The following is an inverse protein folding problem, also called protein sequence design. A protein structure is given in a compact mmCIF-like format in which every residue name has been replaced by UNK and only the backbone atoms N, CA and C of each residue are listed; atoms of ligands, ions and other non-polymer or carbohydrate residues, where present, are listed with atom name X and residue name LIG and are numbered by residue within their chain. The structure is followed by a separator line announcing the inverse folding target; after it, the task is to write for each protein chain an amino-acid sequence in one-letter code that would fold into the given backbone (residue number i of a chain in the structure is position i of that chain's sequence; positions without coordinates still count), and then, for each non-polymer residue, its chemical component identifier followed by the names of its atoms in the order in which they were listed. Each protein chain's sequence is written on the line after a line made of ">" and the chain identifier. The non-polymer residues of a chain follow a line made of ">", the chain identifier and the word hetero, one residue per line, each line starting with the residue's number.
data_IF_620263840307
#
_entry.id   IF_620263840307
#
_cell.length_a   1.000
_cell.length_b   1.000
_cell.length_c   1.000
_cell.angle_alpha   90.00
_cell.angle_beta   90.00
_cell.angle_gamma   90.00
#
_symmetry.space_group_name_H-M   'P 1'
#
loop_
_entity.id
_entity.type
_entity.pdbx_description
1 polymer ?
#
# COMPACT_ATOMS: atom_id res chain seq x y z
N UNK A 1 -2.50 -37.73 11.76
CA UNK A 1 -3.80 -37.57 11.31
C UNK A 1 -4.36 -37.05 10.60
N UNK A 2 -5.44 -36.79 10.25
CA UNK A 2 -5.98 -35.88 9.10
C UNK A 2 -6.46 -35.11 9.62
N UNK A 3 -6.31 -34.79 11.53
CA UNK A 3 -6.86 -33.81 12.21
C UNK A 3 -5.66 -32.72 11.64
N UNK A 4 -4.63 -33.07 11.88
CA UNK A 4 -3.79 -31.43 11.94
C UNK A 4 -3.77 -30.77 10.87
N UNK A 5 -4.02 -31.32 9.89
CA UNK A 5 -4.13 -31.13 8.39
C UNK A 5 -5.33 -30.55 8.39
N UNK A 6 -6.68 -31.12 8.97
CA UNK A 6 -8.03 -31.08 8.91
C UNK A 6 -7.84 -29.49 9.68
N UNK A 7 -7.25 -29.19 10.86
CA UNK A 7 -7.06 -27.82 11.71
C UNK A 7 -7.17 -26.92 10.75
N UNK A 8 -5.46 -26.94 10.14
CA UNK A 8 -5.08 -26.01 9.11
C UNK A 8 -5.81 -25.71 8.12
N UNK A 9 -6.68 -26.76 7.76
CA UNK A 9 -7.92 -26.55 6.37
C UNK A 9 -9.03 -25.92 7.10
N UNK A 10 -9.20 -26.38 8.53
CA UNK A 10 -10.16 -25.54 9.00
C UNK A 10 -10.28 -24.29 9.44
N UNK A 11 -8.75 -23.70 9.58
CA UNK A 11 -8.35 -22.78 10.05
C UNK A 11 -8.73 -21.60 8.79
N UNK A 12 -8.47 -22.44 7.73
CA UNK A 12 -8.35 -21.37 6.32
C UNK A 12 -9.61 -21.45 5.61
N UNK A 13 -10.69 -22.52 6.30
CA UNK A 13 -11.74 -22.23 5.38
C UNK A 13 -13.13 -21.55 6.83
N UNK A 14 -12.20 -21.42 8.07
CA UNK A 14 -13.05 -20.60 9.08
C UNK A 14 -12.30 -19.08 9.36
N UNK A 15 -11.45 -18.91 8.26
CA UNK A 15 -10.86 -17.39 8.38
C UNK A 15 -11.10 -17.60 6.64
N UNK A 16 -12.23 -16.88 6.00
CA UNK A 16 -12.81 -17.13 4.93
C UNK A 16 -12.06 -15.90 4.68
N UNK A 17 -11.01 -16.15 3.09
CA UNK A 17 -10.42 -15.13 2.42
C UNK A 17 -11.02 -14.40 2.21
N UNK A 18 -10.73 -12.99 2.30
CA UNK A 18 -10.99 -11.75 2.34
C UNK A 18 -10.25 -11.23 0.85
N UNK A 19 -10.90 -9.98 0.77
CA UNK A 19 -10.14 -9.48 -0.60
C UNK A 19 -10.00 -8.09 -0.45
N UNK A 20 -8.10 -7.42 -0.78
CA UNK A 20 -7.85 -6.89 -0.61
C UNK A 20 -7.77 -5.88 -2.08
N UNK A 21 -8.36 -4.60 -2.14
CA UNK A 21 -8.33 -3.67 -3.07
C UNK A 21 -7.06 -2.83 -3.27
N UNK A 22 -5.97 -3.08 -4.29
CA UNK A 22 -5.07 -2.52 -4.14
C UNK A 22 -4.94 -1.66 -5.51
N UNK A 23 -3.99 -0.59 -6.08
CA UNK A 23 -4.67 0.34 -6.54
C UNK A 23 -3.20 0.47 -7.43
N UNK A 24 -3.14 0.45 -8.57
CA UNK A 24 -1.99 0.17 -9.20
C UNK A 24 -2.19 1.49 -10.62
N UNK A 25 -0.85 2.20 -10.66
CA UNK A 25 -0.58 3.05 -11.44
C UNK A 25 -0.89 2.78 -13.51
N UNK A 26 -1.70 2.99 -14.08
CA UNK A 26 -1.74 3.06 -14.90
C UNK A 26 -0.86 4.68 -15.65
N UNK A 27 0.56 4.21 -15.94
CA UNK A 27 1.26 5.06 -16.79
C UNK A 27 0.76 5.74 -17.93
N UNK A 28 0.36 4.82 -18.59
CA UNK A 28 -0.39 5.38 -19.78
C UNK A 28 -1.73 6.20 -19.79
N UNK A 29 -2.38 6.23 -19.04
CA UNK A 29 -3.40 6.55 -18.71
C UNK A 29 -3.82 7.92 -17.77
N UNK A 30 -2.80 7.84 -17.07
CA UNK A 30 -2.21 8.78 -15.82
C UNK A 30 -3.11 8.76 -14.97
N UNK A 31 -3.62 7.33 -14.72
CA UNK A 31 -5.03 7.02 -13.30
C UNK A 31 -4.61 5.75 -12.93
N UNK A 32 -5.35 5.36 -11.24
CA UNK A 32 -5.07 4.46 -10.71
C UNK A 32 -5.99 3.50 -11.12
N UNK A 33 -5.96 2.13 -11.36
CA UNK A 33 -6.65 1.22 -11.49
C UNK A 33 -6.58 0.25 -10.48
N UNK A 34 -7.67 -0.09 -9.70
CA UNK A 34 -8.06 -0.89 -8.91
C UNK A 34 -8.12 -2.50 -9.54
N UNK A 35 -7.28 -3.06 -8.50
CA UNK A 35 -7.25 -4.95 -8.19
C UNK A 35 -7.44 -5.63 -7.78
N UNK A 36 -8.32 -6.49 -7.63
CA UNK A 36 -8.59 -7.02 -6.11
C UNK A 36 -7.87 -8.29 -5.80
N UNK A 37 -7.33 -8.34 -4.73
CA UNK A 37 -6.10 -9.74 -4.55
C UNK A 37 -6.78 -10.57 -2.99
N UNK A 38 -7.39 -11.79 -3.34
CA UNK A 38 -7.55 -12.58 -2.41
C UNK A 38 -6.26 -12.31 -1.18
N UNK A 39 -6.80 -12.12 -0.22
CA UNK A 39 -5.79 -11.97 1.33
C UNK A 39 -6.35 -12.66 2.21
N UNK A 40 -5.39 -13.23 3.51
CA UNK A 40 -5.88 -13.70 4.64
C UNK A 40 -5.23 -12.33 5.86
N UNK A 41 -6.52 -12.06 6.44
CA UNK A 41 -5.61 -10.28 6.92
C UNK A 41 -5.10 -11.17 8.74
N UNK A 42 -4.15 -10.24 8.56
CA UNK A 42 -3.56 -9.95 10.12
C UNK A 42 -4.43 -9.51 11.22
N UNK A 43 -4.64 -9.38 12.00
CA UNK A 43 -5.20 -9.21 13.55
C UNK A 43 -4.94 -7.58 13.63
N UNK A 44 -4.06 -7.65 13.16
CA UNK A 44 -3.53 -6.15 14.20
C UNK A 44 -3.76 -5.06 12.34
N UNK A 45 -4.26 -3.99 12.70
CA UNK A 45 -3.99 -2.83 12.43
C UNK A 45 -2.90 -2.69 11.12
N UNK A 46 -1.84 -2.27 11.99
CA UNK A 46 -0.37 -2.19 11.90
C UNK A 46 0.00 -3.14 10.66
N UNK A 47 -0.26 -4.84 11.20
CA UNK A 47 0.18 -6.00 10.25
C UNK A 47 -0.64 -5.74 9.02
N UNK A 48 -1.71 -5.03 8.78
CA UNK A 48 -2.86 -5.17 7.68
C UNK A 48 -2.22 -3.98 6.96
N UNK A 49 -1.53 -3.13 7.41
CA UNK A 49 -0.99 -1.91 6.44
C UNK A 49 0.53 -2.35 6.06
N UNK A 50 0.87 -3.69 6.66
CA UNK A 50 2.63 -4.23 6.15
C UNK A 50 1.54 -5.20 4.99
N UNK A 51 0.75 -5.70 5.24
CA UNK A 51 0.31 -6.68 4.08
C UNK A 51 0.07 -5.74 2.75
N UNK A 52 -0.62 -4.75 3.19
CA UNK A 52 -0.62 -3.78 1.76
C UNK A 52 0.23 -3.02 1.21
N UNK A 53 1.20 -2.88 2.08
CA UNK A 53 2.43 -2.41 1.37
C UNK A 53 3.37 -3.51 0.63
N UNK A 54 3.07 -4.82 1.47
CA UNK A 54 4.05 -6.16 0.80
C UNK A 54 3.54 -6.60 -0.42
N UNK A 55 2.22 -6.21 -0.55
CA UNK A 55 1.42 -6.56 -1.77
C UNK A 55 1.71 -5.49 -3.15
N UNK A 56 1.71 -4.05 -2.79
CA UNK A 56 2.24 -3.12 -3.86
C UNK A 56 3.51 -3.50 -4.14
N UNK A 57 4.99 -3.82 -3.31
CA UNK A 57 5.61 -4.31 -3.67
C UNK A 57 6.15 -5.36 -4.69
N UNK A 58 5.20 -6.44 -4.36
CA UNK A 58 4.86 -7.38 -5.13
C UNK A 58 4.54 -7.48 -6.48
N UNK A 59 4.06 -6.24 -6.92
CA UNK A 59 3.42 -5.48 -7.85
C UNK A 59 2.31 -6.21 -8.43
N UNK A 60 1.67 -5.92 -9.69
CA UNK A 60 0.65 -6.02 -10.26
C UNK A 60 0.31 -7.46 -10.96
N UNK A 61 -0.60 -8.32 -11.30
CA UNK A 61 -0.74 -9.58 -11.50
C UNK A 61 -1.56 -9.45 -12.82
N UNK A 62 -2.07 -8.10 -13.50
CA UNK A 62 -2.79 -7.41 -14.12
C UNK A 62 -1.75 -7.15 -15.13
N UNK A 63 -0.55 -7.04 -15.17
CA UNK A 63 0.32 -6.18 -16.27
C UNK A 63 0.41 -4.29 -15.66
N UNK A 64 -0.29 -4.17 -14.89
CA UNK A 64 0.10 -2.42 -14.41
C UNK A 64 1.12 -2.40 -13.91
N UNK A 65 1.33 -0.84 -14.04
CA UNK A 65 2.46 -0.06 -13.21
C UNK A 65 2.68 -0.22 -11.69
N UNK A 66 4.23 -0.19 -11.72
CA UNK A 66 4.53 -0.51 -10.27
C UNK A 66 4.13 1.01 -9.59
N UNK A 67 3.22 0.43 -8.32
CA UNK A 67 3.26 1.78 -7.24
C UNK A 67 4.77 1.93 -6.07
N UNK A 68 5.72 0.78 -6.28
CA UNK A 68 6.75 0.40 -5.65
C UNK A 68 7.73 -0.40 -6.36
N UNK A 69 8.70 0.34 -6.34
CA UNK A 69 10.23 -0.67 -6.62
C UNK A 69 10.40 -1.97 -5.94
N UNK A 70 10.26 -3.10 -6.88
CA UNK A 70 10.63 -4.20 -6.10
C UNK A 70 12.05 -4.64 -4.68
N UNK A 71 12.45 -3.40 -5.15
CA UNK A 71 13.48 -3.63 -3.63
C UNK A 71 12.99 -2.55 -2.76
N UNK A 72 11.72 -2.10 -2.40
CA UNK A 72 10.92 -1.50 -1.25
C UNK A 72 11.21 -2.07 0.04
N UNK A 73 11.42 -1.58 0.55
CA UNK A 73 11.69 -2.34 2.24
C UNK A 73 11.09 -1.54 3.33
N UNK A 74 9.79 -2.01 3.57
CA UNK A 74 9.03 -1.39 4.77
C UNK A 74 9.46 -1.00 6.66
N UNK A 75 10.21 -0.98 6.61
CA UNK A 75 11.13 -0.90 8.27
C UNK A 75 10.16 -1.01 9.35
N UNK A 76 8.62 -0.09 9.50
CA UNK A 76 8.08 -0.24 10.65
C UNK A 76 6.64 0.23 9.58
N UNK A 77 5.67 0.45 10.71
CA UNK A 77 4.45 1.13 10.57
C UNK A 77 3.71 1.18 11.60
N UNK A 78 3.37 2.94 11.97
CA UNK A 78 2.87 3.15 13.31
C UNK A 78 1.92 3.89 12.74
N UNK A 79 0.95 3.28 13.72
CA UNK A 79 -0.46 3.82 13.83
C UNK A 79 -0.64 4.34 15.22
N UNK A 80 -1.46 5.46 14.87
CA UNK A 80 -1.58 6.66 15.91
C UNK A 80 -3.20 7.11 16.14
N UNK A 81 -3.45 7.00 17.24
CA UNK A 81 -4.93 7.07 18.00
C UNK A 81 -5.94 7.93 16.72
N UNK A 82 -5.19 9.00 16.13
CA UNK A 82 -6.25 9.37 15.57
C UNK A 82 -5.91 9.35 14.24
N UNK A 83 -6.05 8.35 13.68
CA UNK A 83 -5.85 7.74 12.39
C UNK A 83 -4.74 7.82 11.28
N UNK A 84 -3.26 7.98 12.11
CA UNK A 84 -2.47 8.33 10.80
C UNK A 84 -1.63 7.29 10.91
N UNK A 85 -1.24 7.14 9.86
CA UNK A 85 -0.18 5.97 9.30
C UNK A 85 0.93 6.24 9.06
N UNK A 86 2.36 6.17 9.87
CA UNK A 86 3.34 6.23 9.54
C UNK A 86 3.99 4.98 8.95
N UNK A 87 4.56 5.19 7.83
CA UNK A 87 5.24 4.35 7.06
C UNK A 87 6.63 4.65 7.10
N UNK A 88 7.29 3.95 7.42
CA UNK A 88 8.87 4.16 7.56
C UNK A 88 9.54 2.85 6.43
N UNK A 89 10.37 3.37 5.01
CA UNK A 89 10.75 2.67 4.36
C UNK A 89 12.37 3.22 4.31
N UNK A 90 13.02 2.13 4.02
CA UNK A 90 14.27 2.59 3.80
C UNK A 90 14.67 3.00 2.85
N UNK A 91 15.97 3.68 3.23
CA UNK A 91 16.66 5.11 2.71
C UNK A 91 16.97 4.23 0.82
N UNK A 92 17.23 3.31 0.84
CA UNK A 92 17.94 2.86 -0.36
C UNK A 92 16.64 2.53 -1.40
N UNK A 93 15.54 3.06 -1.60
CA UNK A 93 14.12 2.62 -2.46
C UNK A 93 14.33 4.48 -3.09
N UNK A 94 14.78 5.37 -2.41
CA UNK A 94 14.86 6.80 -3.21
C UNK A 94 16.06 6.54 -4.23
N UNK A 95 17.02 5.37 -4.25
CA UNK A 95 18.02 5.45 -5.42
C UNK A 95 17.10 4.46 -6.79
N UNK A 96 16.16 4.00 -6.45
CA UNK A 96 15.85 3.29 -7.53
C UNK A 96 14.40 3.94 -7.58
N UNK A 97 13.77 5.01 -7.51
CA UNK A 97 12.24 5.78 -7.50
C UNK A 97 12.52 6.49 -8.11
N UNK A 98 12.45 6.51 -9.74
CA UNK A 98 12.46 7.46 -10.18
C UNK A 98 11.22 8.07 -11.33
N UNK A 99 10.37 8.38 -10.70
CA UNK A 99 8.99 7.86 -11.97
C UNK A 99 8.63 9.38 -12.16
N UNK A 100 8.77 10.28 -11.85
CA UNK A 100 9.08 11.55 -12.68
C UNK A 100 7.80 12.21 -11.97
N UNK A 101 7.59 13.48 -12.44
CA UNK A 101 6.66 14.89 -12.12
C UNK A 101 5.31 14.01 -11.67
N UNK A 102 4.54 14.14 -13.04
CA UNK A 102 3.03 13.39 -12.67
C UNK A 102 2.92 11.67 -12.26
N UNK A 103 4.19 11.17 -12.53
CA UNK A 103 4.02 10.05 -12.22
C UNK A 103 4.13 9.57 -10.44
N UNK A 104 4.87 10.96 -9.87
CA UNK A 104 5.50 10.69 -8.52
C UNK A 104 3.60 11.11 -7.85
N UNK A 105 3.11 11.81 -7.93
CA UNK A 105 1.86 12.18 -7.44
C UNK A 105 0.78 10.53 -7.29
N UNK A 106 0.67 9.86 -8.47
CA UNK A 106 0.15 8.78 -8.75
C UNK A 106 0.51 7.57 -7.98
N UNK A 107 2.05 7.77 -7.70
CA UNK A 107 2.32 6.34 -7.27
C UNK A 107 2.34 6.79 -5.38
N UNK A 108 2.02 8.45 -5.17
CA UNK A 108 1.80 8.33 -3.91
C UNK A 108 0.47 7.88 -3.48
N UNK A 109 -0.45 8.62 -4.30
CA UNK A 109 -1.95 8.07 -4.57
C UNK A 109 -2.34 6.65 -4.41
N UNK A 110 -1.43 5.90 -5.14
CA UNK A 110 -1.67 4.34 -5.44
C UNK A 110 -1.21 3.95 -3.68
N UNK A 111 -0.23 4.41 -3.04
CA UNK A 111 0.11 3.80 -1.94
C UNK A 111 -0.92 3.90 -0.87
N UNK A 112 -1.33 5.28 -0.63
CA UNK A 112 -2.07 6.26 0.40
C UNK A 112 -3.65 5.51 0.31
N UNK A 113 -3.86 5.43 -1.22
CA UNK A 113 -5.62 5.02 -1.38
C UNK A 113 -5.49 3.11 -0.65
N UNK A 114 -4.62 2.62 -1.17
CA UNK A 114 -4.84 1.36 -1.06
C UNK A 114 -4.31 0.82 0.47
N UNK A 115 -3.42 1.63 1.00
CA UNK A 115 -3.86 1.28 2.66
C UNK A 115 -4.95 1.98 3.51
N UNK A 116 -5.52 3.14 2.91
CA UNK A 116 -6.82 3.54 3.89
C UNK A 116 -8.00 2.98 3.06
N UNK A 117 -8.14 2.30 1.92
CA UNK A 117 -9.19 1.58 1.84
C UNK A 117 -8.75 0.24 2.45
N UNK A 118 -8.25 -0.17 2.89
CA UNK A 118 -8.00 -1.57 3.10
C UNK A 118 -8.36 -1.25 4.76
N UNK A 119 -7.57 -0.64 5.32
CA UNK A 119 -7.58 -0.84 6.30
C UNK A 119 -8.47 0.95 7.11
N UNK A 120 -9.49 0.82 7.60
CA UNK A 120 -10.21 2.19 7.84
C UNK A 120 -10.19 2.72 8.93
N UNK A 121 -9.44 2.55 10.04
CA UNK A 121 -8.96 3.14 11.31
C UNK A 121 -8.10 4.05 10.51
N UNK A 122 -6.91 4.29 9.15
CA UNK A 122 -6.70 5.03 8.75
C UNK A 122 -6.85 5.99 8.07
N UNK A 123 -6.45 7.00 8.50
CA UNK A 123 -7.34 8.13 8.22
C UNK A 123 -6.30 9.39 7.25
N UNK A 124 -5.27 8.90 7.69
CA UNK A 124 -3.80 9.51 6.50
C UNK A 124 -2.66 9.14 6.79
N UNK A 125 -2.25 9.26 5.89
CA UNK A 125 -0.48 8.53 5.65
C UNK A 125 0.80 9.69 5.83
N UNK A 126 1.41 9.08 6.57
CA UNK A 126 2.94 9.92 6.64
C UNK A 126 3.64 8.92 5.80
N UNK A 127 4.70 9.42 5.19
CA UNK A 127 5.66 8.83 4.69
C UNK A 127 7.45 8.79 4.86
N UNK A 128 8.14 8.23 5.74
CA UNK A 128 9.15 8.24 6.67
C UNK A 128 10.23 7.65 5.70
N UNK A 129 11.35 8.16 5.60
CA UNK A 129 12.57 7.04 4.91
C UNK A 129 13.67 6.79 6.19
N UNK A 130 14.19 6.11 6.61
CA UNK A 130 15.05 5.24 7.59
C UNK A 130 14.61 6.38 9.32
N UNK A 131 13.24 6.29 9.26
CA UNK A 131 12.59 7.12 10.43
C UNK A 131 12.58 8.27 10.49
N UNK A 132 13.04 9.00 9.15
CA UNK A 132 12.92 10.59 8.68
C UNK A 132 11.86 11.07 8.31
N UNK A 133 11.00 12.21 8.21
CA UNK A 133 10.38 12.76 7.47
C UNK A 133 11.09 13.54 6.21
N UNK A 134 10.19 12.96 5.27
CA UNK A 134 11.18 13.31 4.17
C UNK A 134 9.98 14.32 3.19
N UNK A 135 10.25 15.09 2.55
CA UNK A 135 9.71 16.19 2.03
C UNK A 135 9.01 16.20 0.28
N UNK A 136 9.61 15.10 -0.08
CA UNK A 136 9.25 14.51 -1.43
C UNK A 136 10.13 13.09 -1.51
N UNK A 137 9.74 12.16 -2.68
CA UNK A 137 10.45 10.81 -3.11
C UNK A 137 11.50 11.53 -4.11
N UNK A 138 11.03 12.29 -5.26
CA UNK A 138 11.91 12.52 -6.81
C UNK A 138 11.89 13.91 -6.70
N UNK A 139 11.56 14.88 -5.60
CA UNK A 139 11.49 16.11 -5.93
C UNK A 139 10.35 16.94 -6.32
N UNK A 140 8.94 15.97 -6.46
CA UNK A 140 7.76 16.61 -6.93
C UNK A 140 6.63 16.43 -6.40
N UNK A 141 6.58 15.32 -5.65
CA UNK A 141 4.84 14.89 -4.61
C UNK A 141 5.25 15.95 -3.32
N UNK A 142 4.83 16.83 -2.88
CA UNK A 142 4.55 16.99 -1.66
C UNK A 142 4.34 15.93 -0.17
N UNK A 143 5.63 15.80 0.62
CA UNK A 143 5.52 14.54 1.27
C UNK A 143 5.55 15.45 2.56
N UNK A 144 5.46 16.76 3.26
CA UNK A 144 5.77 17.37 4.14
C UNK A 144 4.68 17.22 5.20
N UNK A 145 3.51 16.88 4.38
CA UNK A 145 2.45 16.83 5.11
C UNK A 145 1.94 15.37 5.41
N UNK A 146 0.74 15.33 5.85
CA UNK A 146 0.29 14.08 6.07
C UNK A 146 -0.62 14.06 4.71
N UNK A 147 -1.10 12.54 4.41
CA UNK A 147 -1.24 12.44 3.11
C UNK A 147 -2.84 12.38 3.36
N UNK A 148 -4.21 12.59 2.68
CA UNK A 148 -5.21 12.01 2.81
C UNK A 148 -5.59 11.14 1.28
N UNK A 149 -6.29 9.92 1.37
CA UNK A 149 -6.92 9.44 0.40
C UNK A 149 -7.69 10.39 -0.74
N UNK A 150 -7.09 10.35 -2.13
CA UNK A 150 -7.78 10.81 -2.85
C UNK A 150 -8.40 9.89 -3.75
N UNK A 151 -9.67 9.52 -3.71
CA UNK A 151 -10.05 8.27 -4.88
C UNK A 151 -10.76 8.54 -6.00
N UNK A 152 -10.77 10.28 -6.39
CA UNK A 152 -10.51 10.75 -7.55
C UNK A 152 -9.47 10.30 -8.78
N UNK A 153 -8.18 9.60 -8.15
CA UNK A 153 -7.30 9.26 -9.52
C UNK A 153 -7.80 7.64 -9.55
N UNK A 154 -8.61 7.04 -9.01
CA UNK A 154 -9.20 6.09 -8.98
C UNK A 154 -10.79 5.91 -9.19
N UNK A 155 -11.15 6.25 -10.41
CA UNK A 155 -12.73 5.94 -10.69
C UNK A 155 -13.34 5.16 -10.98
N UNK A 156 -14.37 4.94 -10.34
CA UNK A 156 -15.58 3.84 -10.26
C UNK A 156 -15.15 2.99 -11.44
N UNK A 157 -15.07 2.11 -11.34
CA UNK A 157 -15.16 0.49 -12.51
C UNK A 157 -16.40 0.67 -13.19
N UNK A 158 -16.35 1.09 -14.29
CA UNK A 158 -18.30 1.12 -14.64
C UNK A 158 -18.83 0.06 -15.00
#
# INVERSE_FOLDING_TARGET
>A
MARAKLSEAALQSTSPQQTATLFFPSYEQGSLVEENRPISWAASDADRVRQVILALVEGSRQGLGRALPPTATIRGVFLTADGTAYLDFSRQMLAEFKPGIASESLVVDAVVNSVAVNVPSVKRVRILMQGQAVDTLDGHADLSDALVPDLTRAPANP
#
